data_IF_149684731124
#
_entry.id   IF_149684731124
#
_cell.length_a   1.000
_cell.length_b   1.000
_cell.length_c   1.000
_cell.angle_alpha   90.00
_cell.angle_beta   90.00
_cell.angle_gamma   90.00
#
_symmetry.space_group_name_H-M   'P 1'
#
loop_
_entity.id
_entity.type
_entity.pdbx_description
1 polymer ?
#
# COMPACT_ATOMS: atom_id res chain seq x y z
N UNK A 1 36.18 35.35 59.36
CA UNK A 1 35.16 35.80 58.74
C UNK A 1 35.57 35.54 57.16
N UNK A 2 34.74 34.72 56.36
CA UNK A 2 34.75 34.50 54.79
C UNK A 2 36.17 33.90 53.69
N UNK A 3 36.31 33.80 52.83
CA UNK A 3 35.39 32.81 52.18
C UNK A 3 36.36 31.82 51.26
N UNK A 4 36.16 30.95 51.09
CA UNK A 4 36.77 29.69 50.37
C UNK A 4 36.20 29.61 48.46
N UNK A 5 36.29 30.02 47.48
CA UNK A 5 35.67 30.03 46.59
C UNK A 5 35.75 29.06 45.55
N UNK A 6 34.96 27.97 45.92
CA UNK A 6 35.32 26.96 44.93
C UNK A 6 34.31 27.40 43.20
N UNK A 7 35.21 27.28 42.53
CA UNK A 7 34.49 27.21 41.30
C UNK A 7 34.30 26.60 40.93
N UNK A 8 32.44 25.99 40.35
CA UNK A 8 32.17 25.06 39.16
C UNK A 8 32.24 24.90 38.18
N UNK A 9 32.60 24.53 37.36
CA UNK A 9 32.65 24.44 35.76
C UNK A 9 31.95 23.32 35.69
N UNK A 10 30.70 23.37 35.33
CA UNK A 10 29.67 23.30 34.51
C UNK A 10 30.08 22.67 33.18
N UNK A 11 30.12 21.27 33.13
CA UNK A 11 30.76 20.62 31.75
C UNK A 11 28.97 20.82 31.10
N UNK A 12 28.63 21.40 30.69
CA UNK A 12 27.44 21.32 29.63
C UNK A 12 27.16 19.93 28.30
N UNK A 13 27.32 18.96 28.69
CA UNK A 13 27.28 17.97 27.70
C UNK A 13 26.08 18.37 27.14
N UNK A 14 26.20 18.25 25.95
CA UNK A 14 24.45 18.67 24.96
C UNK A 14 24.64 17.35 24.60
N UNK A 15 23.72 16.79 24.74
CA UNK A 15 23.41 15.43 24.02
C UNK A 15 22.71 16.02 22.54
N UNK A 16 23.36 15.77 21.43
CA UNK A 16 22.11 16.06 19.72
C UNK A 16 22.06 14.84 19.36
N UNK A 17 20.79 14.15 19.89
CA UNK A 17 19.94 12.78 19.33
C UNK A 17 19.45 13.17 18.08
N UNK A 18 20.29 12.87 17.24
CA UNK A 18 20.60 12.67 15.44
C UNK A 18 19.33 11.61 15.40
N UNK A 19 17.99 11.70 15.42
CA UNK A 19 17.48 10.26 14.79
C UNK A 19 17.29 10.28 13.35
N UNK A 20 18.69 10.11 13.26
CA UNK A 20 18.76 9.40 11.53
C UNK A 20 17.86 8.25 11.49
N UNK A 21 16.19 8.34 10.46
CA UNK A 21 15.23 7.21 10.40
C UNK A 21 16.10 6.81 9.37
N UNK A 22 16.99 5.41 9.31
CA UNK A 22 17.39 5.30 7.83
C UNK A 22 16.72 5.24 6.99
N UNK A 23 17.00 5.08 5.80
CA UNK A 23 16.14 6.07 4.58
C UNK A 23 16.01 4.04 4.27
N UNK A 24 14.57 3.67 3.72
CA UNK A 24 14.45 2.46 3.13
C UNK A 24 14.83 2.29 2.05
N UNK A 25 15.54 1.28 1.53
CA UNK A 25 15.99 1.17 0.18
C UNK A 25 15.46 0.48 -0.23
N UNK A 26 13.95 0.93 -0.86
CA UNK A 26 12.65 0.44 -1.80
C UNK A 26 12.06 1.53 -3.08
N UNK A 27 11.67 0.55 -3.90
CA UNK A 27 10.80 1.13 -4.44
C UNK A 27 9.76 1.79 -4.11
N UNK A 28 8.97 2.85 -3.81
CA UNK A 28 7.57 2.80 -3.18
C UNK A 28 6.55 2.78 -4.84
N UNK A 29 5.28 2.39 -4.56
CA UNK A 29 4.22 2.17 -5.73
C UNK A 29 3.02 3.03 -5.33
N UNK A 30 3.71 4.19 -4.83
CA UNK A 30 2.01 4.94 -4.02
C UNK A 30 1.80 6.23 -4.77
N UNK A 31 0.76 5.99 -5.57
CA UNK A 31 0.06 7.28 -6.53
C UNK A 31 -1.06 7.77 -5.65
N UNK A 32 -1.46 9.24 -6.47
CA UNK A 32 -2.50 10.12 -5.70
C UNK A 32 -3.47 10.36 -7.07
N UNK A 33 -5.06 10.27 -6.51
CA UNK A 33 -5.87 10.99 -7.43
C UNK A 33 -6.85 11.71 -6.91
N UNK A 34 -7.39 12.36 -7.48
CA UNK A 34 -8.65 13.59 -6.75
C UNK A 34 -9.72 13.39 -7.37
N UNK A 35 -10.71 13.49 -6.96
CA UNK A 35 -12.07 12.62 -7.30
C UNK A 35 -13.62 13.70 -7.13
N UNK A 36 -13.62 14.09 -7.94
CA UNK A 36 -15.47 15.00 -7.32
C UNK A 36 -16.53 14.23 -7.88
N UNK A 37 -17.38 13.60 -7.12
CA UNK A 37 -18.77 12.66 -7.15
C UNK A 37 -19.84 13.30 -6.52
N UNK A 38 -20.15 14.19 -6.37
CA UNK A 38 -20.85 14.53 -5.33
C UNK A 38 -20.34 15.05 -3.57
N UNK A 39 -21.63 14.30 -2.51
CA UNK A 39 -21.04 14.49 -1.26
C UNK A 39 -20.18 13.98 -1.18
N UNK A 40 -18.63 14.24 -0.38
CA UNK A 40 -17.86 13.44 -0.03
C UNK A 40 -17.63 12.72 0.74
N UNK A 41 -18.45 12.33 1.28
CA UNK A 41 -18.92 11.51 2.67
C UNK A 41 -19.15 10.16 1.88
N UNK A 42 -20.19 9.72 0.67
CA UNK A 42 -20.71 8.73 0.50
C UNK A 42 -19.30 8.32 -0.65
N UNK A 43 -18.30 9.64 -1.02
CA UNK A 43 -17.49 9.17 -1.97
C UNK A 43 -16.44 8.10 -1.23
N UNK A 44 -15.88 9.20 -0.20
CA UNK A 44 -15.03 8.55 0.84
C UNK A 44 -14.66 7.02 1.05
N UNK A 45 -16.28 6.87 1.48
CA UNK A 45 -17.07 5.43 2.18
C UNK A 45 -17.14 4.31 1.27
N UNK A 46 -17.10 4.81 -0.30
CA UNK A 46 -17.37 4.09 -1.04
C UNK A 46 -15.52 3.43 -1.72
N UNK A 47 -14.90 4.84 -1.38
CA UNK A 47 -13.57 4.29 -2.21
C UNK A 47 -12.25 3.75 -0.97
N UNK A 48 -12.93 4.00 0.19
CA UNK A 48 -11.52 3.43 1.44
C UNK A 48 -11.44 2.00 1.67
N UNK A 49 -13.10 1.07 1.39
CA UNK A 49 -12.44 -0.40 1.26
C UNK A 49 -12.30 -0.91 -0.02
N UNK A 50 -11.70 -0.16 -1.05
CA UNK A 50 -11.40 -1.13 -2.02
C UNK A 50 -9.77 -1.53 -1.86
N UNK A 51 -9.43 -2.92 -2.32
CA UNK A 51 -8.39 -3.42 -2.07
C UNK A 51 -7.48 -2.81 -2.91
N UNK A 52 -5.91 -2.63 -2.49
CA UNK A 52 -4.98 -1.86 -2.87
C UNK A 52 -4.95 -0.04 -2.82
N UNK A 53 -6.03 0.83 -2.44
CA UNK A 53 -6.44 2.04 -1.41
C UNK A 53 -5.85 2.23 -0.15
N UNK A 54 -5.20 2.92 -0.10
CA UNK A 54 -4.39 3.28 1.39
C UNK A 54 -4.77 4.10 2.01
N UNK A 55 -5.34 5.02 1.40
CA UNK A 55 -6.15 6.49 2.28
C UNK A 55 -6.85 7.17 1.25
N UNK A 56 -7.85 7.80 1.76
CA UNK A 56 -8.85 8.75 1.62
C UNK A 56 -9.38 9.96 2.35
N UNK A 57 -9.03 10.99 1.48
CA UNK A 57 -8.91 12.34 2.34
C UNK A 57 -10.07 12.96 2.13
N UNK A 58 -10.83 13.41 2.33
CA UNK A 58 -12.28 14.23 2.30
C UNK A 58 -11.74 15.47 1.89
N UNK A 59 -12.04 16.30 0.71
CA UNK A 59 -11.11 17.52 0.72
C UNK A 59 -12.24 18.47 -0.34
N UNK A 60 -11.62 20.00 -0.55
CA UNK A 60 -11.79 20.66 -1.71
C UNK A 60 -11.16 21.20 -2.98
N UNK A 61 -11.33 21.43 -4.08
CA UNK A 61 -10.04 21.51 -5.00
C UNK A 61 -10.68 22.42 -6.09
N UNK A 62 -10.29 22.63 -7.44
CA UNK A 62 -10.57 23.11 -8.30
C UNK A 62 -11.62 24.49 -8.13
N UNK A 63 -11.13 25.45 -6.99
CA UNK A 63 -11.72 26.38 -6.80
C UNK A 63 -10.69 27.55 -7.20
N UNK A 64 -11.15 29.03 -6.99
CA UNK A 64 -10.24 29.70 -7.62
C UNK A 64 -11.03 31.62 -6.20
N UNK A 65 -10.33 31.62 -5.55
CA UNK A 65 -10.55 32.78 -4.79
C UNK A 65 -12.27 32.79 -4.11
N UNK A 66 -12.14 31.81 -3.88
CA UNK A 66 -13.24 30.95 -2.36
C UNK A 66 -12.06 30.07 -1.52
N UNK A 67 -12.71 30.75 -0.06
CA UNK A 67 -12.28 30.09 1.09
C UNK A 67 -12.08 28.29 1.12
N UNK A 68 -11.07 27.64 0.72
CA UNK A 68 -11.45 26.14 0.99
C UNK A 68 -11.72 25.48 2.37
N UNK A 69 -13.34 26.27 3.00
CA UNK A 69 -14.10 25.66 3.55
C UNK A 69 -15.02 25.26 3.37
N UNK A 70 -15.95 23.96 4.19
CA UNK A 70 -17.60 23.71 4.04
C UNK A 70 -18.49 25.21 3.98
N UNK A 71 -18.03 26.28 5.34
CA UNK A 71 -19.17 27.46 5.21
C UNK A 71 -18.40 27.90 4.00
N UNK A 72 -17.35 28.55 3.75
CA UNK A 72 -17.69 29.22 2.06
C UNK A 72 -18.22 28.43 1.27
N UNK A 73 -17.65 27.41 0.73
CA UNK A 73 -17.80 26.71 -0.28
C UNK A 73 -19.88 26.55 -0.47
N UNK A 74 -20.45 26.50 0.81
CA UNK A 74 -22.02 26.00 0.95
C UNK A 74 -23.10 27.50 0.83
N UNK A 75 -22.49 28.37 0.98
CA UNK A 75 -22.76 29.91 1.20
C UNK A 75 -23.89 29.80 -0.18
N UNK A 76 -25.05 30.44 -0.27
CA UNK A 76 -26.09 30.45 -1.08
C UNK A 76 -25.33 30.85 -2.43
N UNK A 77 -24.48 32.52 -2.20
CA UNK A 77 -23.68 33.17 -3.04
C UNK A 77 -23.02 32.34 -4.02
N UNK A 78 -22.38 30.86 -3.77
CA UNK A 78 -21.28 30.51 -4.12
C UNK A 78 -21.98 28.97 -4.96
N UNK A 79 -22.78 28.71 -4.62
CA UNK A 79 -23.43 27.61 -5.23
C UNK A 79 -24.06 27.32 -6.74
N UNK A 80 -24.27 28.73 -7.37
CA UNK A 80 -23.65 28.99 -9.00
C UNK A 80 -22.54 29.18 -9.54
N UNK A 81 -21.10 29.71 -8.63
CA UNK A 81 -20.38 30.48 -8.64
C UNK A 81 -19.18 29.22 -9.39
N UNK A 82 -18.54 29.68 -10.57
CA UNK A 82 -18.28 28.40 -11.35
C UNK A 82 -16.58 28.25 -11.09
N UNK A 83 -16.21 29.12 -9.84
CA UNK A 83 -15.19 29.73 -9.25
C UNK A 83 -14.84 28.56 -7.69
N UNK A 84 -16.23 28.05 -7.42
CA UNK A 84 -16.45 27.36 -6.23
C UNK A 84 -15.83 26.14 -6.15
N UNK A 85 -14.78 26.00 -4.86
CA UNK A 85 -14.52 24.52 -4.67
C UNK A 85 -15.47 23.28 -5.15
N UNK A 86 -14.87 22.29 -5.99
CA UNK A 86 -15.65 21.05 -5.90
C UNK A 86 -15.50 20.40 -4.12
N UNK A 87 -16.36 19.44 -3.57
CA UNK A 87 -15.93 18.01 -3.05
C UNK A 87 -15.46 17.34 -3.64
N UNK A 88 -14.45 17.08 -2.79
CA UNK A 88 -13.90 15.80 -3.63
C UNK A 88 -12.74 14.84 -2.53
N UNK A 89 -12.53 13.60 -3.20
CA UNK A 89 -11.41 13.35 -2.20
C UNK A 89 -10.09 13.09 -2.88
N UNK A 90 -9.10 12.97 -1.91
CA UNK A 90 -7.79 12.50 -2.16
C UNK A 90 -7.89 10.86 -2.34
N UNK A 91 -7.28 10.24 -3.11
CA UNK A 91 -7.20 8.58 -2.92
C UNK A 91 -6.00 8.54 -3.65
N UNK A 92 -5.13 8.01 -2.06
CA UNK A 92 -3.70 7.35 -1.99
C UNK A 92 -3.95 5.92 -2.49
N UNK A 93 -2.99 5.27 -3.40
CA UNK A 93 -2.93 3.90 -3.62
C UNK A 93 -1.78 3.40 -3.86
N UNK A 94 -1.31 1.70 -3.56
CA UNK A 94 -0.67 1.38 -4.56
C UNK A 94 -1.26 1.05 -5.45
N UNK A 95 -0.16 1.18 -6.81
CA UNK A 95 -0.60 1.42 -8.36
C UNK A 95 -0.22 -0.31 -8.76
N UNK A 96 0.23 -1.13 -7.66
CA UNK A 96 0.53 -2.80 -8.03
C UNK A 96 -0.68 -3.33 -7.65
N UNK A 97 -1.79 -3.03 -6.55
CA UNK A 97 -2.54 -3.40 -6.48
C UNK A 97 -3.74 -3.27 -7.47
N UNK A 98 -3.52 -1.78 -7.05
CA UNK A 98 -5.04 -1.24 -7.95
C UNK A 98 -4.30 -0.19 -8.97
N UNK A 99 -4.97 -0.47 -10.26
CA UNK A 99 -4.54 0.36 -11.30
C UNK A 99 -5.48 1.86 -11.17
N UNK A 100 -4.66 3.03 -11.78
CA UNK A 100 -6.05 4.53 -11.47
C UNK A 100 -6.94 4.21 -12.56
N UNK A 101 -6.78 3.67 -13.93
CA UNK A 101 -7.88 3.03 -14.99
C UNK A 101 -9.50 2.56 -13.97
N UNK A 102 -8.60 1.14 -13.13
CA UNK A 102 -9.65 0.94 -11.98
C UNK A 102 -10.62 1.57 -11.42
N UNK A 103 -9.35 2.58 -10.51
CA UNK A 103 -10.17 3.72 -9.90
C UNK A 103 -10.96 4.64 -10.04
N UNK A 104 -10.89 4.94 -11.63
CA UNK A 104 -11.50 6.23 -12.44
C UNK A 104 -12.87 5.32 -13.23
N UNK A 105 -13.15 3.78 -13.58
CA UNK A 105 -13.88 3.11 -13.58
C UNK A 105 -14.75 3.17 -12.80
N UNK A 106 -14.47 2.64 -11.52
CA UNK A 106 -15.07 2.55 -10.06
C UNK A 106 -16.09 4.10 -9.50
N UNK A 107 -14.92 5.36 -9.87
CA UNK A 107 -15.64 6.27 -10.27
C UNK A 107 -16.95 7.05 -10.87
N UNK A 108 -16.49 6.28 -12.22
CA UNK A 108 -17.80 6.78 -13.40
C UNK A 108 -18.73 5.90 -12.36
N UNK A 109 -18.49 4.29 -12.15
CA UNK A 109 -19.95 3.77 -11.91
C UNK A 109 -20.53 4.26 -10.48
N UNK A 110 -19.94 4.99 -9.66
CA UNK A 110 -20.01 5.17 -8.56
C UNK A 110 -21.66 6.27 -8.33
N UNK A 111 -21.85 7.21 -9.44
CA UNK A 111 -22.44 8.45 -9.59
C UNK A 111 -23.20 8.34 -10.63
N UNK A 112 -24.31 9.74 -11.38
CA UNK A 112 -24.44 9.96 -12.27
C UNK A 112 -23.45 10.98 -12.80
N UNK A 113 -22.69 10.12 -14.02
CA UNK A 113 -21.43 11.36 -14.41
C UNK A 113 -22.57 12.81 -15.47
N UNK A 114 -23.36 11.94 -16.01
CA UNK A 114 -24.30 13.47 -17.30
C UNK A 114 -25.51 14.49 -16.25
N UNK A 115 -24.86 14.88 -14.62
CA UNK A 115 -25.80 15.51 -14.28
C UNK A 115 -24.63 16.98 -13.94
N UNK A 116 -25.43 17.78 -14.40
CA UNK A 116 -24.12 18.76 -14.54
C UNK A 116 -24.26 20.07 -12.87
N UNK A 117 -23.19 20.02 -12.03
CA UNK A 117 -23.38 20.47 -10.95
C UNK A 117 -23.88 20.36 -10.07
N UNK A 118 -24.43 18.75 -9.94
CA UNK A 118 -25.58 17.84 -9.42
C UNK A 118 -25.00 16.89 -9.33
N UNK A 119 -25.28 16.02 -8.20
CA UNK A 119 -25.73 14.35 -7.79
C UNK A 119 -26.93 13.90 -6.73
N UNK A 120 -27.96 14.10 -7.39
CA UNK A 120 -29.19 13.13 -6.82
C UNK A 120 -29.91 14.57 -6.55
N UNK A 121 -29.46 14.68 -5.34
CA UNK A 121 -30.37 16.26 -4.62
C UNK A 121 -29.46 17.08 -4.28
N UNK A 122 -28.42 17.11 -4.01
CA UNK A 122 -27.07 17.64 -3.94
C UNK A 122 -26.52 18.24 -5.23
N UNK A 123 -27.11 20.10 -5.35
CA UNK A 123 -27.43 20.60 -6.13
C UNK A 123 -26.60 21.68 -5.99
N UNK A 124 -25.75 22.27 -6.50
CA UNK A 124 -24.30 23.20 -6.76
C UNK A 124 -23.08 23.01 -7.37
N UNK A 125 -22.83 23.75 -7.79
CA UNK A 125 -20.95 23.78 -8.49
C UNK A 125 -20.48 22.44 -7.56
N UNK A 126 -20.43 22.94 -6.00
CA UNK A 126 -19.16 22.40 -5.35
C UNK A 126 -20.10 20.52 -5.40
N UNK A 127 -20.46 20.37 -5.87
CA UNK A 127 -21.38 18.78 -6.27
C UNK A 127 -20.83 17.91 -7.87
N UNK A 128 -19.93 19.07 -8.62
CA UNK A 128 -19.53 18.79 -10.02
C UNK A 128 -18.72 17.57 -10.13
N UNK A 129 -19.39 16.82 -11.00
CA UNK A 129 -18.24 15.43 -11.65
C UNK A 129 -17.10 16.13 -11.74
N UNK A 130 -15.73 15.93 -11.24
CA UNK A 130 -14.70 16.04 -11.95
C UNK A 130 -13.32 15.13 -11.32
N UNK A 131 -12.74 15.11 -12.24
CA UNK A 131 -11.22 14.08 -11.90
C UNK A 131 -10.29 14.87 -12.18
N UNK A 132 -9.32 15.25 -11.20
CA UNK A 132 -8.09 15.90 -10.94
C UNK A 132 -6.96 15.59 -10.77
N UNK A 133 -6.41 15.33 -11.79
CA UNK A 133 -5.16 14.20 -12.15
C UNK A 133 -4.03 15.04 -11.68
N UNK A 134 -3.20 14.06 -11.05
CA UNK A 134 -1.43 14.50 -10.74
C UNK A 134 -0.28 14.17 -11.31
N UNK A 135 -0.57 13.18 -12.87
CA UNK A 135 0.11 13.22 -13.83
C UNK A 135 -0.27 12.98 -15.02
N UNK A 136 0.32 12.87 -16.65
CA UNK A 136 -0.07 13.19 -17.25
C UNK A 136 -0.64 11.57 -17.85
N UNK A 137 -0.11 10.56 -17.37
CA UNK A 137 -0.48 9.14 -17.42
C UNK A 137 -2.39 8.90 -16.55
N UNK A 138 -2.47 9.16 -15.89
CA UNK A 138 -3.63 9.61 -15.32
C UNK A 138 -4.65 10.47 -15.88
N UNK A 139 -4.03 11.42 -16.71
CA UNK A 139 -5.41 12.35 -17.37
C UNK A 139 -5.41 11.77 -18.81
N UNK A 140 -4.58 10.66 -19.33
CA UNK A 140 -5.02 9.64 -20.72
C UNK A 140 -5.86 8.96 -20.84
N UNK A 141 -5.37 8.20 -19.06
CA UNK A 141 -6.32 6.72 -18.80
C UNK A 141 -7.98 7.59 -18.53
N UNK A 142 -7.79 8.86 -17.85
CA UNK A 142 -9.16 9.13 -17.87
C UNK A 142 -9.71 9.73 -18.98
N UNK A 143 -9.24 10.13 -19.74
CA UNK A 143 -10.10 10.36 -20.78
C UNK A 143 -10.60 9.04 -21.83
N UNK A 144 -9.48 8.03 -22.02
CA UNK A 144 -9.80 6.77 -22.41
C UNK A 144 -10.98 6.24 -21.96
N UNK A 145 -11.39 6.00 -20.12
CA UNK A 145 -12.41 5.52 -19.68
C UNK A 145 -13.28 6.12 -19.61
N UNK A 146 -13.47 7.55 -19.97
CA UNK A 146 -14.54 8.67 -20.21
C UNK A 146 -15.27 7.88 -21.36
N UNK A 147 -14.60 8.02 -22.59
CA UNK A 147 -14.96 7.57 -24.00
C UNK A 147 -15.61 5.91 -23.92
N UNK A 148 -14.92 5.24 -23.10
CA UNK A 148 -15.51 4.04 -22.83
C UNK A 148 -16.57 4.17 -22.31
N UNK A 149 -17.39 4.86 -21.21
CA UNK A 149 -18.39 4.92 -20.36
C UNK A 149 -19.23 5.50 -21.18
N UNK A 150 -19.04 6.65 -21.72
CA UNK A 150 -20.15 7.38 -22.92
C UNK A 150 -20.62 6.65 -23.48
N UNK A 151 -19.96 5.93 -24.32
CA UNK A 151 -20.82 4.78 -24.85
C UNK A 151 -22.24 4.09 -24.36
N UNK A 152 -21.65 3.65 -22.97
CA UNK A 152 -22.18 2.39 -22.38
C UNK A 152 -23.80 3.29 -21.85
N UNK A 153 -23.08 4.92 -21.42
CA UNK A 153 -24.65 5.47 -20.79
C UNK A 153 -25.33 5.97 -22.11
N UNK A 154 -25.17 6.07 -23.17
CA UNK A 154 -25.68 6.41 -24.46
C UNK A 154 -26.59 5.39 -24.96
N UNK A 155 -25.71 3.98 -24.93
CA UNK A 155 -26.98 2.76 -25.33
C UNK A 155 -27.77 2.59 -23.80
N UNK A 156 -27.45 2.97 -23.02
CA UNK A 156 -28.73 2.67 -21.94
C UNK A 156 -29.59 4.07 -21.95
N UNK A 157 -29.48 5.07 -22.70
CA UNK A 157 -30.60 6.29 -22.84
C UNK A 157 -29.94 7.33 -22.05
N UNK A 158 -28.85 7.66 -21.30
CA UNK A 158 -28.06 8.94 -20.63
C UNK A 158 -27.79 9.75 -21.20
N UNK A 159 -27.73 10.72 -21.28
CA UNK A 159 -26.97 11.66 -21.43
C UNK A 159 -25.46 11.76 -21.70
N UNK A 160 -25.25 13.01 -22.31
CA UNK A 160 -23.25 13.53 -22.44
C UNK A 160 -22.21 13.01 -20.80
N UNK A 161 -21.65 12.65 -20.69
CA UNK A 161 -20.99 13.16 -19.16
C UNK A 161 -20.02 14.71 -19.48
N UNK A 162 -20.80 14.87 -17.85
CA UNK A 162 -20.60 16.72 -17.52
C UNK A 162 -19.67 16.64 -17.11
N UNK A 163 -18.75 15.33 -16.50
CA UNK A 163 -17.06 15.50 -15.85
C UNK A 163 -16.26 16.28 -16.12
N UNK A 164 -16.00 17.09 -15.62
CA UNK A 164 -14.11 17.63 -16.22
C UNK A 164 -13.10 16.76 -15.98
N UNK A 165 -12.10 16.84 -17.02
CA UNK A 165 -10.94 16.44 -16.52
C UNK A 165 -9.71 17.34 -16.26
N UNK A 166 -9.01 17.71 -15.17
CA UNK A 166 -8.45 18.72 -15.28
C UNK A 166 -6.69 18.37 -14.14
N UNK A 167 -5.78 18.81 -14.83
CA UNK A 167 -4.93 18.64 -13.53
C UNK A 167 -5.21 19.32 -12.13
N UNK A 168 -4.49 18.44 -11.15
CA UNK A 168 -4.61 19.19 -9.73
C UNK A 168 -3.93 20.32 -9.79
N UNK A 169 -4.32 21.52 -9.53
CA UNK A 169 -3.63 22.72 -9.01
C UNK A 169 -3.13 22.87 -7.24
N UNK A 170 -4.22 22.28 -6.66
CA UNK A 170 -4.02 22.67 -5.38
C UNK A 170 -5.38 21.41 -4.91
N UNK A 171 -5.11 20.67 -3.46
CA UNK A 171 -5.94 20.26 -2.68
C UNK A 171 -6.08 20.60 -1.38
N UNK A 172 -7.39 21.39 -0.69
CA UNK A 172 -7.01 21.50 0.53
C UNK A 172 -7.74 20.46 1.04
N UNK A 173 -7.73 19.70 2.71
CA UNK A 173 -8.26 18.37 3.31
C UNK A 173 -9.57 19.57 3.86
N UNK A 174 -10.57 18.62 3.95
CA UNK A 174 -11.93 19.34 4.62
C UNK A 174 -11.40 19.06 6.35
N UNK A 175 -12.85 19.94 7.09
CA UNK A 175 -12.33 20.23 8.53
C UNK A 175 -12.51 18.39 9.11
N UNK A 176 -11.87 17.79 10.25
CA UNK A 176 -11.76 16.73 10.68
C UNK A 176 -13.15 15.72 11.14
N UNK A 177 -13.60 16.68 11.11
CA UNK A 177 -15.53 16.20 11.45
C UNK A 177 -16.48 15.84 10.25
N UNK A 178 -15.60 15.90 8.96
CA UNK A 178 -15.84 15.39 7.71
C UNK A 178 -15.24 13.96 7.24
N UNK A 179 -13.91 14.16 7.78
CA UNK A 179 -13.49 13.21 7.48
C UNK A 179 -13.72 11.40 8.35
N UNK A 180 -13.79 10.74 7.27
CA UNK A 180 -14.67 9.51 7.97
C UNK A 180 -16.08 9.49 8.31
N UNK A 181 -16.55 10.33 7.74
CA UNK A 181 -17.53 10.44 8.02
C UNK A 181 -19.20 9.69 8.78
N UNK A 182 -19.20 8.55 7.35
CA UNK A 182 -19.81 7.57 8.07
C UNK A 182 -19.43 6.34 8.32
N UNK A 183 -18.26 6.44 8.73
CA UNK A 183 -17.49 5.37 9.85
C UNK A 183 -18.03 6.07 11.39
N UNK A 184 -17.88 7.27 11.48
CA UNK A 184 -18.40 7.86 12.67
C UNK A 184 -19.82 8.01 12.66
N UNK A 185 -20.68 8.09 11.82
CA UNK A 185 -22.06 7.98 11.26
C UNK A 185 -22.40 6.69 11.17
N UNK A 186 -22.66 6.03 11.16
CA UNK A 186 -23.15 4.93 10.50
C UNK A 186 -24.90 5.62 9.32
N UNK A 187 -25.33 5.55 10.16
CA UNK A 187 -27.12 6.05 9.74
C UNK A 187 -26.63 7.38 9.09
N UNK A 188 -25.71 7.82 8.81
CA UNK A 188 -25.44 9.13 8.07
C UNK A 188 -25.89 9.31 6.85
N UNK A 189 -25.78 10.51 6.18
CA UNK A 189 -26.62 10.91 5.28
C UNK A 189 -25.83 10.37 3.54
N UNK A 190 -25.91 9.32 2.94
CA UNK A 190 -25.07 8.75 1.90
C UNK A 190 -26.22 7.61 0.92
N UNK A 191 -26.87 8.78 -0.39
CA UNK A 191 -27.59 8.60 -0.89
C UNK A 191 -27.03 7.99 -2.13
N UNK A 192 -27.06 6.91 -2.89
CA UNK A 192 -26.86 6.14 -3.98
C UNK A 192 -26.91 6.78 -4.86
N UNK A 193 -26.36 7.60 -5.82
CA UNK A 193 -26.35 8.46 -7.06
C UNK A 193 -25.73 7.63 -8.19
N UNK A 194 -25.45 6.39 -8.08
CA UNK A 194 -25.34 5.45 -9.13
C UNK A 194 -26.43 5.60 -10.67
N UNK A 195 -26.00 5.39 -12.22
CA UNK A 195 -26.82 5.13 -12.98
C UNK A 195 -27.08 3.70 -13.02
N UNK A 196 -26.01 2.72 -12.57
CA UNK A 196 -26.50 1.27 -12.16
C UNK A 196 -25.83 0.78 -13.49
N UNK A 197 -25.12 1.52 -13.93
CA UNK A 197 -24.69 1.04 -15.63
C UNK A 197 -23.04 1.32 -15.10
N UNK A 198 -22.67 -0.28 -15.51
CA UNK A 198 -20.83 -0.60 -15.42
C UNK A 198 -20.62 -1.59 -16.78
N UNK A 199 -19.20 -1.17 -16.12
CA UNK A 199 -17.95 -1.42 -17.69
C UNK A 199 -18.26 -2.90 -17.59
N UNK A 200 -18.17 -3.76 -18.47
CA UNK A 200 -17.97 -5.37 -18.75
C UNK A 200 -16.71 -5.30 -18.48
N UNK A 201 -15.69 -5.61 -17.13
CA UNK A 201 -14.78 -6.24 -16.80
C UNK A 201 -14.39 -7.66 -17.22
N UNK A 202 -13.71 -7.24 -17.71
CA UNK A 202 -12.57 -9.27 -17.94
C UNK A 202 -12.45 -9.77 -16.51
N UNK A 203 -12.53 -10.55 -15.54
CA UNK A 203 -12.79 -11.82 -14.75
C UNK A 203 -11.27 -11.70 -14.40
N UNK A 204 -11.40 -11.04 -13.18
CA UNK A 204 -10.06 -11.14 -12.23
C UNK A 204 -9.83 -12.30 -12.31
N UNK A 205 -7.95 -12.67 -12.64
CA UNK A 205 -7.81 -14.18 -12.93
C UNK A 205 -7.74 -14.25 -10.97
N UNK A 206 -8.86 -14.88 -10.74
CA UNK A 206 -7.90 -15.25 -9.10
C UNK A 206 -6.66 -16.31 -9.10
N UNK A 207 -5.46 -15.81 -9.05
CA UNK A 207 -4.64 -16.69 -8.47
C UNK A 207 -4.93 -17.70 -7.66
N UNK A 208 -3.92 -18.74 -7.58
CA UNK A 208 -4.38 -19.99 -6.57
C UNK A 208 -3.46 -19.91 -5.40
N UNK A 209 -3.98 -19.47 -4.57
CA UNK A 209 -2.50 -19.71 -3.81
C UNK A 209 -2.91 -20.49 -2.11
N UNK A 210 -3.68 -21.91 -2.83
CA UNK A 210 -4.15 -22.84 -2.21
C UNK A 210 -2.75 -23.51 -1.48
N UNK A 211 -1.40 -24.12 -1.86
CA UNK A 211 0.09 -24.27 -1.46
C UNK A 211 0.40 -23.21 -0.85
N UNK A 212 0.17 -22.09 -0.74
CA UNK A 212 0.88 -21.44 0.54
C UNK A 212 0.06 -20.89 1.58
N UNK A 213 -1.40 -22.02 1.70
CA UNK A 213 -2.02 -22.18 3.36
C UNK A 213 -1.27 -23.19 3.79
N UNK A 214 -0.49 -23.65 3.59
CA UNK A 214 -0.01 -24.97 4.56
C UNK A 214 2.06 -24.55 4.50
N UNK A 215 1.96 -25.23 5.74
CA UNK A 215 3.44 -24.75 6.42
C UNK A 215 4.34 -23.69 6.11
N UNK A 216 5.47 -23.59 6.11
CA UNK A 216 6.13 -22.07 6.02
C UNK A 216 6.80 -21.46 4.40
N UNK A 217 6.60 -20.81 4.50
CA UNK A 217 6.28 -20.19 3.03
C UNK A 217 7.12 -18.63 2.86
N UNK A 218 8.22 -18.45 1.66
CA UNK A 218 8.67 -17.32 1.81
C UNK A 218 8.09 -15.98 0.27
N UNK A 219 7.65 -15.30 0.55
CA UNK A 219 7.21 -14.73 -0.87
C UNK A 219 7.68 -12.98 -0.76
N UNK A 220 8.40 -13.15 -1.95
CA UNK A 220 8.98 -11.70 -2.01
C UNK A 220 8.14 -10.78 -3.40
N UNK A 221 7.39 -9.87 -2.64
CA UNK A 221 6.48 -9.11 -3.37
C UNK A 221 7.63 -8.21 -4.42
N UNK A 222 7.08 -8.61 -5.92
CA UNK A 222 8.07 -7.58 -6.85
C UNK A 222 7.02 -6.47 -7.73
N UNK A 223 7.63 -5.89 -8.34
CA UNK A 223 6.76 -4.97 -9.23
C UNK A 223 6.50 -5.25 -10.39
N UNK A 224 5.58 -5.23 -11.00
CA UNK A 224 5.26 -5.36 -12.62
C UNK A 224 6.57 -5.26 -13.46
N UNK A 225 6.30 -4.05 -12.96
CA UNK A 225 7.29 -3.02 -13.84
C UNK A 225 9.21 -3.06 -13.37
N UNK A 226 9.87 -2.12 -13.24
CA UNK A 226 11.30 -1.90 -12.90
C UNK A 226 11.20 -1.46 -11.78
N UNK A 227 12.28 -2.87 -10.84
CA UNK A 227 12.10 -2.80 -9.29
C UNK A 227 14.01 -2.71 -9.39
N UNK A 228 14.66 -1.81 -9.45
CA UNK A 228 16.56 -2.47 -9.09
C UNK A 228 16.79 -2.97 -7.77
N UNK A 229 15.98 -2.77 -6.63
CA UNK A 229 16.07 -3.72 -5.39
C UNK A 229 15.60 -4.69 -5.20
N UNK A 230 14.70 -5.02 -6.19
CA UNK A 230 14.17 -6.33 -6.75
C UNK A 230 14.90 -7.67 -7.20
N UNK A 231 15.44 -7.01 -8.34
CA UNK A 231 16.91 -7.52 -9.30
C UNK A 231 18.26 -7.82 -8.26
N UNK A 232 18.25 -6.55 -7.74
CA UNK A 232 19.74 -6.61 -6.59
C UNK A 232 19.39 -8.22 -5.49
N UNK A 233 17.91 -7.82 -4.83
CA UNK A 233 18.02 -8.80 -3.74
C UNK A 233 17.86 -10.58 -4.44
N UNK A 234 17.45 -10.61 -5.98
CA UNK A 234 17.41 -11.84 -6.58
C UNK A 234 18.90 -12.44 -6.94
N UNK A 235 19.95 -11.54 -7.10
CA UNK A 235 21.25 -11.88 -7.48
C UNK A 235 21.85 -11.86 -6.02
N UNK A 236 21.65 -11.37 -5.12
CA UNK A 236 22.38 -11.42 -3.85
C UNK A 236 21.84 -12.81 -2.80
N UNK A 237 20.54 -12.73 -2.97
CA UNK A 237 20.05 -14.02 -1.82
C UNK A 237 19.51 -14.83 -3.27
N UNK A 238 18.28 -14.78 -3.45
CA UNK A 238 17.44 -15.95 -3.98
C UNK A 238 18.51 -16.77 -5.28
N UNK A 239 18.62 -16.27 -6.54
CA UNK A 239 19.20 -17.15 -7.35
C UNK A 239 20.28 -18.00 -7.11
N UNK A 240 20.95 -17.66 -5.86
CA UNK A 240 21.71 -18.95 -5.29
C UNK A 240 20.88 -19.76 -3.72
N UNK A 241 19.11 -19.51 -3.47
CA UNK A 241 19.13 -20.45 -2.39
C UNK A 241 18.66 -21.31 -2.96
N UNK A 242 18.77 -22.09 -1.78
CA UNK A 242 18.43 -23.77 -1.78
C UNK A 242 18.08 -24.67 -0.57
N UNK A 243 17.60 -23.24 0.49
CA UNK A 243 16.75 -23.48 1.76
C UNK A 243 15.81 -24.34 1.40
N UNK A 244 15.06 -24.98 2.26
CA UNK A 244 13.83 -26.36 2.00
C UNK A 244 12.52 -25.26 2.63
N UNK A 245 12.65 -24.24 2.83
CA UNK A 245 11.45 -23.29 2.70
C UNK A 245 10.84 -22.75 1.80
N UNK A 246 10.07 -22.86 1.10
CA UNK A 246 9.30 -22.75 -0.44
C UNK A 246 9.69 -21.01 -0.47
N UNK A 247 10.68 -20.04 -1.89
CA UNK A 247 10.72 -19.26 -2.01
C UNK A 247 10.15 -18.68 -3.11
N UNK A 248 8.92 -17.76 -3.06
CA UNK A 248 8.58 -17.49 -4.62
C UNK A 248 8.02 -15.99 -4.47
N UNK A 249 8.43 -15.62 -6.28
CA UNK A 249 7.70 -14.27 -6.23
C UNK A 249 6.45 -13.91 -6.79
N UNK A 250 5.99 -12.43 -6.27
CA UNK A 250 4.50 -12.41 -6.53
C UNK A 250 4.48 -10.98 -6.61
N UNK A 251 3.23 -10.92 -7.50
CA UNK A 251 2.63 -9.24 -7.63
C UNK A 251 1.70 -9.02 -6.40
N UNK A 252 1.48 -8.05 -6.00
CA UNK A 252 0.88 -7.56 -4.85
C UNK A 252 -0.93 -7.95 -5.15
N UNK A 253 -1.23 -7.88 -6.41
CA UNK A 253 -2.61 -8.13 -6.51
C UNK A 253 -2.77 -9.76 -6.95
N UNK A 254 -1.47 -10.33 -6.24
CA UNK A 254 -1.93 -11.92 -6.28
C UNK A 254 -1.47 -12.30 -4.97
N UNK A 255 -1.93 -11.93 -3.85
CA UNK A 255 -1.55 -12.23 -2.52
C UNK A 255 -2.95 -12.64 -1.85
N UNK A 256 -4.33 -12.50 -2.86
CA UNK A 256 -5.80 -12.80 -2.61
C UNK A 256 -5.64 -13.95 -1.43
N UNK A 257 -6.69 -14.43 -0.52
CA UNK A 257 -6.68 -15.79 0.24
C UNK A 257 -6.03 -15.88 1.86
N UNK A 258 -4.31 -14.75 1.90
CA UNK A 258 -3.79 -14.81 2.55
C UNK A 258 -4.11 -13.98 3.95
N UNK A 259 -3.20 -14.10 4.90
CA UNK A 259 -3.85 -12.75 5.78
C UNK A 259 -2.18 -12.02 5.98
N UNK A 260 -1.71 -10.39 5.26
CA UNK A 260 -0.60 -10.26 4.86
C UNK A 260 -1.22 -8.74 6.06
N UNK A 261 -0.38 -8.31 6.91
CA UNK A 261 -0.59 -7.14 7.57
C UNK A 261 0.73 -6.06 7.06
N UNK A 262 1.81 -6.79 6.51
CA UNK A 262 2.81 -5.48 6.23
C UNK A 262 2.04 -4.92 5.11
N UNK A 263 2.80 -3.85 4.95
CA UNK A 263 2.35 -2.42 3.18
C UNK A 263 3.03 -3.03 2.14
N UNK A 264 2.19 -3.49 1.44
CA UNK A 264 2.14 -3.81 -0.09
C UNK A 264 3.10 -3.10 -1.38
N UNK A 265 2.94 -1.70 -0.73
CA UNK A 265 3.07 -0.74 -1.57
C UNK A 265 4.93 -0.36 -1.75
N UNK A 266 5.55 -0.93 -0.98
CA UNK A 266 6.89 -1.26 -1.32
C UNK A 266 7.95 -2.24 -1.70
N UNK A 267 8.45 -2.24 -2.69
CA UNK A 267 9.39 -3.74 -2.91
C UNK A 267 10.94 -3.30 -3.30
N UNK A 268 11.63 -4.38 -3.38
CA UNK A 268 10.86 -6.15 -2.05
C UNK A 268 10.41 -5.80 -1.46
N UNK A 269 9.28 -6.55 -1.17
CA UNK A 269 8.65 -6.59 0.92
C UNK A 269 8.90 -8.31 0.47
N UNK A 270 9.57 -8.70 1.33
CA UNK A 270 10.07 -10.12 1.69
C UNK A 270 8.94 -10.75 3.45
N UNK A 271 8.00 -11.45 2.42
CA UNK A 271 6.92 -12.13 3.74
C UNK A 271 7.42 -13.38 4.04
N UNK A 272 7.34 -13.36 5.43
CA UNK A 272 8.14 -14.81 5.89
C UNK A 272 6.25 -15.27 6.33
N UNK A 273 5.51 -16.63 6.10
CA UNK A 273 4.47 -16.75 6.12
C UNK A 273 4.10 -17.83 6.60
N UNK A 274 3.55 -18.26 7.45
CA UNK A 274 3.30 -19.81 7.87
C UNK A 274 1.58 -19.83 8.17
N UNK A 275 1.61 -21.25 7.36
CA UNK A 275 -0.23 -21.12 6.91
C UNK A 275 -1.02 -20.30 6.49
N UNK A 276 -0.33 -20.01 5.72
CA UNK A 276 -1.06 -18.61 4.68
C UNK A 276 -1.38 -17.12 5.73
N UNK A 277 -0.88 -17.42 6.88
CA UNK A 277 -1.21 -15.76 8.08
C UNK A 277 1.13 -15.60 7.94
N UNK A 278 1.07 -14.12 7.88
CA UNK A 278 1.99 -13.34 7.96
C UNK A 278 2.56 -13.64 9.26
N UNK A 279 3.85 -13.85 9.62
CA UNK A 279 4.62 -14.05 10.94
C UNK A 279 5.36 -12.94 11.07
N UNK A 280 6.05 -12.48 10.28
CA UNK A 280 6.55 -10.92 9.82
C UNK A 280 7.13 -10.87 8.42
N UNK A 281 7.14 -9.41 8.31
CA UNK A 281 7.81 -9.20 6.75
C UNK A 281 8.69 -7.97 7.22
N UNK A 282 9.90 -7.54 6.00
CA UNK A 282 10.58 -7.11 5.65
C UNK A 282 10.44 -6.07 4.52
N UNK A 283 10.47 -4.80 4.45
CA UNK A 283 10.08 -4.03 3.08
C UNK A 283 11.73 -3.06 2.90
N UNK A 284 11.88 -3.42 1.61
CA UNK A 284 13.04 -2.90 1.02
C UNK A 284 13.76 -4.23 0.55
N UNK A 285 15.24 -3.82 0.28
CA UNK A 285 16.29 -4.00 0.20
C UNK A 285 17.09 -5.34 1.48
N UNK A 286 17.25 -6.45 1.43
CA UNK A 286 17.52 -7.51 2.58
C UNK A 286 18.63 -7.62 1.93
N UNK A 287 19.87 -7.95 3.11
CA UNK A 287 21.32 -8.16 2.43
C UNK A 287 21.61 -9.73 2.82
N UNK A 288 21.98 -10.52 2.13
CA UNK A 288 22.23 -11.77 2.47
C UNK A 288 22.40 -12.10 3.81
N UNK A 289 23.06 -11.25 4.81
CA UNK A 289 23.10 -11.70 6.12
C UNK A 289 22.43 -11.68 7.02
N UNK A 290 21.58 -10.83 6.86
CA UNK A 290 19.80 -9.89 7.42
C UNK A 290 19.05 -11.43 6.81
N UNK A 291 19.11 -11.69 5.53
CA UNK A 291 18.08 -12.28 4.91
C UNK A 291 18.61 -14.03 5.97
N UNK A 292 19.52 -14.39 5.93
CA UNK A 292 19.69 -15.89 6.19
C UNK A 292 19.75 -15.54 7.80
N UNK A 293 19.78 -14.76 8.66
CA UNK A 293 19.46 -14.56 10.26
C UNK A 293 18.17 -14.42 10.15
N UNK A 294 17.15 -13.82 9.90
CA UNK A 294 15.82 -13.93 10.13
C UNK A 294 15.32 -15.23 9.44
N UNK A 295 15.71 -15.77 8.19
CA UNK A 295 15.15 -17.39 7.72
C UNK A 295 15.73 -17.90 8.84
N UNK A 296 16.99 -17.88 9.30
CA UNK A 296 17.24 -18.84 10.46
C UNK A 296 16.08 -18.54 11.76
N UNK A 297 15.82 -17.95 12.35
CA UNK A 297 14.85 -17.42 13.29
C UNK A 297 13.35 -17.87 12.92
N UNK A 298 13.19 -17.68 11.51
CA UNK A 298 11.81 -18.23 11.04
C UNK A 298 11.65 -19.44 11.42
N UNK A 299 12.74 -20.25 10.66
CA UNK A 299 12.73 -21.81 10.56
C UNK A 299 13.39 -22.96 11.71
N UNK A 300 13.99 -22.15 12.66
CA UNK A 300 14.52 -22.51 13.63
C UNK A 300 14.07 -22.32 15.04
N UNK A 301 13.19 -21.24 14.85
CA UNK A 301 12.74 -20.19 16.32
C UNK A 301 13.84 -19.72 17.52
N UNK A 302 14.12 -19.49 18.49
CA UNK A 302 14.71 -19.48 19.61
C UNK A 302 15.31 -20.53 20.32
N UNK A 303 16.03 -21.71 18.89
CA UNK A 303 16.32 -22.87 19.29
C UNK A 303 17.78 -22.71 19.58
N UNK A 304 18.24 -24.04 20.23
CA UNK A 304 20.13 -24.48 20.43
C UNK A 304 20.72 -23.89 19.49
N UNK A 305 20.06 -24.41 18.21
CA UNK A 305 20.84 -24.14 16.68
C UNK A 305 20.91 -23.02 16.32
N UNK A 306 19.88 -22.49 16.39
CA UNK A 306 20.16 -20.79 16.02
C UNK A 306 20.98 -19.83 16.61
N UNK A 307 21.09 -20.51 17.94
CA UNK A 307 21.90 -19.14 18.96
C UNK A 307 23.43 -19.90 18.55
N UNK A 308 23.74 -21.29 18.10
CA UNK A 308 25.31 -21.86 17.50
C UNK A 308 25.58 -21.30 16.22
N UNK A 309 24.15 -21.11 15.57
CA UNK A 309 24.62 -20.37 14.06
C UNK A 309 24.65 -18.89 14.16
N UNK A 310 24.43 -18.12 14.92
CA UNK A 310 24.31 -16.47 14.83
C UNK A 310 24.39 -15.92 15.81
N UNK A 311 24.72 -16.25 16.73
CA UNK A 311 24.93 -15.88 18.86
C UNK A 311 26.11 -16.47 19.12
N UNK A 312 26.84 -17.13 18.07
CA UNK A 312 28.68 -17.55 18.51
C UNK A 312 28.38 -18.44 19.79
N UNK A 313 27.22 -19.46 19.95
CA UNK A 313 27.16 -20.52 20.78
C UNK A 313 27.90 -21.37 20.09
N UNK A 314 28.26 -22.38 21.05
CA UNK A 314 28.57 -23.53 21.21
C UNK A 314 27.54 -24.46 21.72
N UNK A 315 27.49 -25.64 20.75
CA UNK A 315 26.45 -26.56 21.57
C UNK A 315 27.28 -27.12 22.50
N UNK A 316 26.15 -28.00 23.67
CA UNK A 316 26.80 -28.35 24.72
C UNK A 316 27.74 -30.17 24.25
N UNK A 317 28.27 -30.48 25.43
CA UNK A 317 29.61 -31.41 24.86
C UNK A 317 28.46 -32.28 25.45
N UNK A 318 28.36 -33.62 24.32
CA UNK A 318 27.64 -34.34 24.16
C UNK A 318 26.09 -34.37 23.90
N UNK A 319 26.28 -33.27 22.76
CA UNK A 319 24.40 -33.14 22.31
C UNK A 319 23.80 -33.75 21.70
N UNK A 320 22.57 -34.40 21.18
CA UNK A 320 22.00 -35.19 20.42
C UNK A 320 22.63 -35.11 19.33
N UNK A 321 23.17 -34.15 18.61
CA UNK A 321 23.50 -33.79 17.30
C UNK A 321 24.83 -34.61 17.05
N UNK A 322 25.85 -34.51 17.91
CA UNK A 322 27.00 -35.71 17.92
C UNK A 322 26.96 -37.79 18.08
N UNK A 323 25.53 -37.61 18.19
CA UNK A 323 24.85 -39.36 18.51
C UNK A 323 24.50 -39.37 17.46
N UNK A 324 24.23 -38.57 16.34
CA UNK A 324 23.67 -38.43 15.20
C UNK A 324 24.98 -38.76 13.91
N UNK A 325 25.55 -37.82 14.52
CA UNK A 325 27.16 -37.99 13.61
C UNK A 325 27.83 -39.33 13.58
N UNK A 326 27.80 -39.83 14.93
CA UNK A 326 28.68 -40.87 14.98
C UNK A 326 28.23 -42.52 14.09
N UNK A 327 27.15 -42.06 13.44
CA UNK A 327 26.59 -43.18 12.18
C UNK A 327 25.83 -42.70 11.10
N UNK A 328 26.62 -41.09 10.86
CA UNK A 328 26.49 -40.74 9.30
C UNK A 328 26.55 -41.45 8.37
N UNK A 329 26.38 -41.80 7.05
CA UNK A 329 26.69 -42.70 6.28
C UNK A 329 27.17 -41.40 5.25
N UNK A 330 28.34 -42.04 4.58
CA UNK A 330 28.69 -41.29 3.54
C UNK A 330 27.93 -40.00 2.39
N UNK A 331 28.57 -38.90 2.66
CA UNK A 331 27.64 -37.45 1.68
C UNK A 331 28.05 -36.28 2.09
N UNK A 332 27.30 -35.99 1.75
CA UNK A 332 27.99 -33.78 1.98
C UNK A 332 27.24 -33.92 2.96
N UNK A 333 27.22 -32.87 4.40
CA UNK A 333 26.94 -32.01 4.77
C UNK A 333 26.28 -30.74 4.37
N UNK A 334 25.31 -30.45 3.83
CA UNK A 334 24.54 -29.16 3.85
C UNK A 334 24.35 -28.23 5.34
N UNK A 335 24.44 -26.66 4.75
CA UNK A 335 24.24 -25.97 5.85
C UNK A 335 22.56 -25.72 5.45
N UNK A 336 21.71 -25.72 7.02
CA UNK A 336 20.35 -26.20 7.46
C UNK A 336 19.36 -25.50 7.08
N UNK A 337 20.02 -24.11 7.02
CA UNK A 337 18.97 -22.64 6.47
C UNK A 337 19.19 -22.43 4.78
N UNK A 338 20.61 -22.54 3.95
CA UNK A 338 21.09 -21.89 2.94
C UNK A 338 20.85 -23.07 1.93
N UNK A 339 20.59 -24.66 2.59
CA UNK A 339 21.25 -25.62 1.46
C UNK A 339 22.30 -25.69 0.85
N UNK A 340 23.14 -24.84 1.23
CA UNK A 340 24.44 -25.09 0.28
C UNK A 340 25.10 -26.04 0.85
N UNK A 341 26.25 -26.90 0.45
CA UNK A 341 27.03 -27.71 0.74
C UNK A 341 28.17 -27.33 1.57
N UNK A 342 28.49 -27.99 2.99
CA UNK A 342 29.69 -26.84 3.85
C UNK A 342 30.61 -28.29 3.68
N UNK A 343 30.52 -29.36 3.31
CA UNK A 343 31.60 -30.34 3.93
C UNK A 343 30.97 -31.87 3.42
N UNK A 344 31.98 -32.45 2.29
CA UNK A 344 31.54 -33.98 2.31
C UNK A 344 32.95 -34.95 3.32
N UNK A 345 32.03 -36.29 3.54
CA UNK A 345 32.69 -37.19 4.42
C UNK A 345 33.78 -37.55 3.64
N UNK A 346 34.60 -37.79 2.44
CA UNK A 346 35.41 -38.11 1.85
C UNK A 346 36.81 -37.08 2.06
#
# INVERSE_FOLDING_TARGET
MNKIIYGIIILCVIFVSISTKAKMEATEHIEKIVLGAGCFWGVENEYAPIPGVIDVVSGYADGIGIEPNYKAITEPENKNNPNNHAEVVEVTFNKNEISATDLIRHFFEGHDPTQLNRQGNDIGTQYRSVILTTNENQQDQAKQVLAEYQLLLSEAGYGTIATKIKSLAEFHPAEDYHQDYLVKNPDGYCPIHATGIRFNTKKIIKVDNSSLLEEKNIIVIEAEDYCPYCEKFKKDVTDTYQGSIPLTFKLANELNGLDIKAPTWATPTILFLENGSEVFAHQGYMAPEVFYQELGMFKLGKSEAYNVAFNQGTDARFCKQYETFRNTPDGIFIDKLSGAPLFDTN
#
